data_IF_411684224581
#
_entry.id   IF_411684224581
#
_cell.length_a   1.000
_cell.length_b   1.000
_cell.length_c   1.000
_cell.angle_alpha   90.00
_cell.angle_beta   90.00
_cell.angle_gamma   90.00
#
_symmetry.space_group_name_H-M   'P 1'
#
loop_
_entity.id
_entity.type
_entity.pdbx_description
1 polymer ?
2 non-polymer ?
3 water ?
#
# COMPACT_ATOMS: atom_id res chain seq x y z
N UNK A 1 6.39 13.30 12.23
CA UNK A 1 7.21 12.16 12.57
C UNK A 1 7.99 11.60 11.41
N UNK A 2 8.99 10.82 11.78
CA UNK A 2 9.81 10.07 10.79
C UNK A 2 9.38 8.63 11.19
N UNK A 3 9.03 7.84 10.22
CA UNK A 3 8.60 6.46 10.41
C UNK A 3 9.45 5.52 9.54
N UNK A 4 10.07 4.54 10.18
CA UNK A 4 10.89 3.52 9.51
C UNK A 4 9.90 2.38 9.29
N UNK A 5 10.12 1.47 8.39
CA UNK A 5 9.24 0.41 8.00
C UNK A 5 9.53 -1.01 8.44
N UNK A 6 10.18 -1.11 9.59
CA UNK A 6 10.53 -2.42 10.19
C UNK A 6 9.20 -2.96 10.68
N UNK A 7 8.27 -2.02 10.85
CA UNK A 7 6.93 -2.50 11.29
C UNK A 7 5.83 -1.82 10.49
N UNK A 8 4.62 -2.30 10.51
CA UNK A 8 3.52 -1.59 9.77
C UNK A 8 3.41 -0.14 10.23
N UNK A 9 3.36 0.86 9.36
CA UNK A 9 3.21 2.25 9.75
C UNK A 9 1.76 2.49 10.18
N UNK A 10 1.35 2.24 11.40
CA UNK A 10 -0.01 2.44 11.94
C UNK A 10 -0.09 3.72 12.75
N UNK A 11 -1.20 4.41 12.61
CA UNK A 11 -1.42 5.69 13.30
C UNK A 11 -2.85 5.78 13.75
N UNK A 12 -3.09 6.58 14.78
CA UNK A 12 -4.45 6.77 15.30
C UNK A 12 -5.23 7.84 14.57
N UNK A 13 -6.42 7.49 14.09
CA UNK A 13 -7.22 8.53 13.38
C UNK A 13 -8.50 8.73 14.21
N UNK A 14 -9.13 9.88 14.02
CA UNK A 14 -10.41 10.13 14.71
C UNK A 14 -11.35 10.52 13.57
N UNK A 15 -12.39 9.76 13.30
CA UNK A 15 -13.40 9.92 12.29
C UNK A 15 -14.83 9.76 12.91
N UNK A 16 -15.68 10.78 12.79
CA UNK A 16 -17.06 10.57 13.30
C UNK A 16 -17.14 10.17 14.75
N UNK A 17 -16.43 10.82 15.62
CA UNK A 17 -16.35 10.71 17.03
C UNK A 17 -15.70 9.43 17.44
N UNK A 18 -15.24 8.62 16.51
CA UNK A 18 -14.62 7.30 16.84
C UNK A 18 -13.12 7.27 16.67
N UNK A 19 -12.43 6.50 17.49
CA UNK A 19 -10.98 6.34 17.45
C UNK A 19 -10.64 5.04 16.71
N UNK A 20 -9.76 5.16 15.72
CA UNK A 20 -9.29 4.01 14.93
C UNK A 20 -7.79 3.98 14.67
N UNK A 21 -7.25 2.84 14.36
CA UNK A 21 -5.80 2.76 13.99
C UNK A 21 -5.81 2.56 12.48
N UNK A 22 -4.95 3.18 11.72
CA UNK A 22 -5.04 2.94 10.26
C UNK A 22 -3.62 2.80 9.71
N UNK A 23 -3.45 2.31 8.53
CA UNK A 23 -2.16 2.10 7.88
C UNK A 23 -1.87 3.24 6.91
N UNK A 24 -0.67 3.79 7.02
CA UNK A 24 -0.16 4.84 6.10
C UNK A 24 0.21 4.00 4.87
N UNK A 25 -0.57 4.15 3.80
CA UNK A 25 -0.40 3.33 2.60
C UNK A 25 -0.15 4.10 1.32
N UNK A 26 1.10 4.21 0.96
CA UNK A 26 1.51 4.89 -0.28
C UNK A 26 1.11 4.08 -1.49
N UNK A 27 0.62 2.87 -1.35
CA UNK A 27 0.27 2.23 -2.65
C UNK A 27 -1.23 2.37 -2.91
N UNK A 28 -1.92 3.02 -2.03
CA UNK A 28 -3.37 3.20 -2.06
C UNK A 28 -3.73 4.60 -2.54
N UNK A 29 -4.45 4.63 -3.65
CA UNK A 29 -4.86 5.92 -4.22
C UNK A 29 -5.88 6.63 -3.34
N UNK A 30 -6.74 5.79 -2.80
CA UNK A 30 -7.90 6.08 -1.99
C UNK A 30 -7.75 5.58 -0.56
N UNK A 31 -8.61 6.13 0.27
CA UNK A 31 -8.68 5.81 1.72
C UNK A 31 -9.88 4.89 1.85
N UNK A 32 -9.73 3.80 2.52
CA UNK A 32 -10.79 2.80 2.70
C UNK A 32 -10.81 2.29 4.14
N UNK A 33 -11.96 2.31 4.79
CA UNK A 33 -12.11 1.89 6.16
C UNK A 33 -13.17 0.82 6.33
N UNK A 34 -12.99 0.02 7.33
CA UNK A 34 -13.89 -1.05 7.76
C UNK A 34 -15.26 -0.36 7.91
N UNK A 35 -16.28 -1.18 7.91
CA UNK A 35 -17.64 -0.68 7.99
C UNK A 35 -17.82 0.13 9.27
N UNK A 36 -18.51 1.25 9.11
CA UNK A 36 -18.79 2.12 10.25
C UNK A 36 -19.97 3.04 9.89
N UNK A 37 -20.58 3.44 11.01
CA UNK A 37 -21.72 4.35 11.07
C UNK A 37 -21.06 5.76 11.01
N UNK A 38 -21.21 6.22 9.78
CA UNK A 38 -20.76 7.52 9.30
C UNK A 38 -22.09 8.06 8.77
N UNK A 39 -22.37 9.31 9.11
CA UNK A 39 -23.61 9.96 8.67
C UNK A 39 -23.46 10.63 7.30
N UNK A 40 -24.61 10.69 6.63
CA UNK A 40 -24.73 11.31 5.31
C UNK A 40 -25.15 10.32 4.22
N UNK A 41 -25.09 10.93 3.04
CA UNK A 41 -25.41 10.25 1.80
C UNK A 41 -23.99 9.85 1.29
N UNK A 42 -24.00 8.63 0.85
CA UNK A 42 -22.81 7.97 0.29
C UNK A 42 -23.23 7.44 -1.07
N UNK A 43 -22.28 7.04 -1.88
CA UNK A 43 -22.60 6.49 -3.23
C UNK A 43 -21.86 5.17 -3.34
N UNK A 44 -22.53 4.11 -3.75
CA UNK A 44 -21.94 2.77 -3.91
C UNK A 44 -20.86 2.90 -4.97
N UNK A 45 -19.89 2.03 -4.89
CA UNK A 45 -18.73 2.07 -5.83
C UNK A 45 -18.01 0.74 -5.66
N UNK A 46 -17.32 0.27 -6.67
CA UNK A 46 -16.55 -0.98 -6.60
C UNK A 46 -15.10 -0.56 -6.74
N UNK A 47 -14.23 -1.22 -6.00
CA UNK A 47 -12.81 -0.95 -6.07
C UNK A 47 -12.08 -2.29 -6.22
N UNK A 48 -10.94 -2.10 -6.91
CA UNK A 48 -10.05 -3.25 -7.16
C UNK A 48 -8.73 -3.17 -6.42
N UNK A 49 -8.48 -4.22 -5.67
CA UNK A 49 -7.24 -4.43 -4.86
C UNK A 49 -6.61 -5.73 -5.40
N UNK A 50 -5.52 -6.20 -4.80
CA UNK A 50 -4.89 -7.41 -5.29
C UNK A 50 -5.82 -8.60 -5.42
N UNK A 51 -6.82 -8.90 -4.62
CA UNK A 51 -7.54 -10.14 -4.98
C UNK A 51 -8.87 -10.03 -5.68
N UNK A 52 -9.29 -8.90 -6.18
CA UNK A 52 -10.57 -8.70 -6.84
C UNK A 52 -11.24 -7.44 -6.28
N UNK A 53 -12.51 -7.31 -6.58
CA UNK A 53 -13.36 -6.19 -6.24
C UNK A 53 -14.17 -6.32 -4.95
N UNK A 54 -14.53 -5.16 -4.42
CA UNK A 54 -15.37 -5.05 -3.23
C UNK A 54 -16.29 -3.85 -3.46
N UNK A 55 -17.54 -3.94 -3.08
CA UNK A 55 -18.46 -2.79 -3.19
C UNK A 55 -18.20 -1.88 -1.98
N UNK A 56 -18.07 -0.60 -2.13
CA UNK A 56 -17.85 0.34 -1.02
C UNK A 56 -18.91 1.46 -1.11
N UNK A 57 -19.09 2.21 -0.04
CA UNK A 57 -19.95 3.36 0.07
C UNK A 57 -18.97 4.54 0.07
N UNK A 58 -19.10 5.44 -0.85
CA UNK A 58 -18.37 6.65 -1.11
C UNK A 58 -19.02 7.85 -0.36
N UNK A 59 -18.28 8.36 0.61
CA UNK A 59 -18.68 9.52 1.42
C UNK A 59 -17.65 10.63 1.17
N UNK A 60 -18.12 11.80 0.78
CA UNK A 60 -17.28 12.95 0.48
C UNK A 60 -17.32 13.97 1.62
N UNK A 61 -16.34 14.85 1.64
CA UNK A 61 -16.08 15.92 2.58
C UNK A 61 -16.30 15.46 4.02
N UNK A 62 -15.48 14.44 4.30
CA UNK A 62 -15.53 13.88 5.67
C UNK A 62 -14.32 14.36 6.48
N UNK A 63 -14.41 14.81 7.69
CA UNK A 63 -13.27 15.21 8.51
C UNK A 63 -12.62 13.94 9.13
N UNK A 64 -11.34 13.82 8.96
CA UNK A 64 -10.49 12.78 9.47
C UNK A 64 -9.34 13.52 10.16
N UNK A 65 -9.03 13.18 11.37
CA UNK A 65 -7.90 13.78 12.12
C UNK A 65 -6.95 12.61 12.24
N UNK A 66 -5.81 12.73 11.58
CA UNK A 66 -4.79 11.65 11.45
C UNK A 66 -3.54 12.00 12.24
N UNK A 67 -3.29 11.24 13.27
CA UNK A 67 -2.08 11.55 14.10
C UNK A 67 -2.13 13.04 14.48
N UNK A 68 -3.35 13.60 14.65
CA UNK A 68 -3.47 15.00 15.05
C UNK A 68 -3.69 16.02 13.97
N UNK A 69 -3.30 15.74 12.73
CA UNK A 69 -3.52 16.68 11.62
C UNK A 69 -4.97 16.47 11.12
N UNK A 70 -5.72 17.52 10.93
CA UNK A 70 -7.07 17.56 10.41
C UNK A 70 -7.01 17.60 8.87
N UNK A 71 -7.73 16.72 8.24
CA UNK A 71 -7.80 16.58 6.79
C UNK A 71 -9.29 16.42 6.44
N UNK A 72 -9.66 16.80 5.25
CA UNK A 72 -11.06 16.66 4.76
C UNK A 72 -10.95 15.94 3.39
N UNK A 73 -11.76 14.92 3.17
CA UNK A 73 -11.79 14.16 1.96
C UNK A 73 -12.85 13.07 1.90
N UNK A 74 -12.70 12.34 0.81
CA UNK A 74 -13.51 11.20 0.39
C UNK A 74 -12.93 9.98 1.10
N UNK A 75 -13.81 9.29 1.76
CA UNK A 75 -13.54 8.05 2.52
C UNK A 75 -14.45 6.96 1.99
N UNK A 76 -14.01 5.76 1.71
CA UNK A 76 -14.83 4.68 1.19
C UNK A 76 -15.06 3.77 2.39
N UNK A 77 -16.26 3.26 2.56
CA UNK A 77 -16.45 2.37 3.74
C UNK A 77 -16.90 1.04 3.11
N UNK A 78 -16.36 -0.03 3.64
CA UNK A 78 -16.68 -1.34 3.09
C UNK A 78 -15.96 -2.40 3.92
N UNK A 79 -15.98 -3.56 3.30
CA UNK A 79 -15.36 -4.74 3.93
C UNK A 79 -13.92 -4.75 3.52
N UNK A 80 -13.08 -4.23 4.40
CA UNK A 80 -11.63 -4.23 4.08
C UNK A 80 -10.95 -4.88 5.27
N UNK A 81 -9.90 -5.63 5.01
CA UNK A 81 -9.13 -6.26 6.09
C UNK A 81 -8.38 -5.30 7.03
N UNK A 82 -8.23 -4.07 6.57
CA UNK A 82 -7.51 -3.00 7.24
C UNK A 82 -8.00 -1.62 6.86
N UNK A 83 -7.85 -0.72 7.79
CA UNK A 83 -8.17 0.71 7.63
C UNK A 83 -6.93 1.22 6.88
N UNK A 84 -7.11 1.76 5.70
CA UNK A 84 -5.99 2.26 4.92
C UNK A 84 -6.08 3.75 4.68
N UNK A 85 -5.01 4.47 4.98
CA UNK A 85 -5.04 5.92 4.59
C UNK A 85 -4.31 6.03 3.25
N UNK A 86 -4.91 6.34 2.13
CA UNK A 86 -4.21 6.37 0.84
C UNK A 86 -3.76 7.76 0.44
N UNK A 87 -3.29 7.91 -0.78
CA UNK A 87 -2.74 9.18 -1.29
C UNK A 87 -3.60 10.41 -1.24
N UNK A 88 -4.90 10.22 -1.37
CA UNK A 88 -5.84 11.38 -1.29
C UNK A 88 -5.63 12.13 0.04
N UNK A 89 -5.41 11.48 1.18
CA UNK A 89 -5.17 12.24 2.45
C UNK A 89 -3.70 12.42 2.76
N UNK A 90 -2.83 11.53 2.36
CA UNK A 90 -1.38 11.64 2.67
C UNK A 90 -0.81 12.92 2.10
N UNK A 91 -1.38 13.29 0.97
CA UNK A 91 -0.88 14.57 0.38
C UNK A 91 -1.24 15.70 1.31
N UNK A 92 -2.42 15.59 1.93
CA UNK A 92 -2.86 16.66 2.85
C UNK A 92 -2.01 16.81 4.08
N UNK A 93 -1.43 15.79 4.65
CA UNK A 93 -0.59 15.90 5.85
C UNK A 93 0.82 16.23 5.38
N UNK A 94 1.11 16.26 4.11
CA UNK A 94 2.41 16.57 3.53
C UNK A 94 3.40 15.43 3.67
N UNK A 95 2.88 14.24 3.72
CA UNK A 95 3.73 13.03 3.88
C UNK A 95 4.56 12.78 2.63
N UNK A 96 5.85 12.51 2.83
CA UNK A 96 6.75 12.19 1.74
C UNK A 96 7.43 10.86 2.15
N UNK A 97 7.85 10.21 1.13
CA UNK A 97 8.62 8.92 1.23
C UNK A 97 10.05 9.35 0.97
N UNK A 98 11.02 8.87 1.73
CA UNK A 98 12.41 9.23 1.59
C UNK A 98 13.38 8.03 1.67
N UNK A 99 14.35 8.21 0.77
CA UNK A 99 15.44 7.24 0.62
C UNK A 99 16.65 7.84 -0.10
N UNK B 1 16.66 10.35 -2.70
CA UNK B 1 15.40 10.86 -3.16
C UNK B 1 14.34 11.19 -2.12
N UNK B 2 13.60 12.23 -2.54
CA UNK B 2 12.44 12.70 -1.79
C UNK B 2 11.29 12.51 -2.80
N UNK B 3 10.29 11.77 -2.44
CA UNK B 3 9.15 11.52 -3.34
C UNK B 3 7.86 12.02 -2.70
N UNK B 4 7.16 12.92 -3.37
CA UNK B 4 5.86 13.43 -2.90
C UNK B 4 4.77 12.50 -3.44
N UNK B 5 3.60 12.49 -2.90
CA UNK B 5 2.49 11.62 -3.16
C UNK B 5 1.33 12.04 -4.01
N UNK B 6 1.56 13.16 -4.68
CA UNK B 6 0.62 13.74 -5.65
C UNK B 6 0.41 12.74 -6.75
N UNK B 7 1.45 11.93 -6.99
CA UNK B 7 1.41 10.86 -8.03
C UNK B 7 1.75 9.49 -7.47
N UNK B 8 1.40 8.43 -8.19
CA UNK B 8 1.79 7.09 -7.69
C UNK B 8 3.31 7.07 -7.57
N UNK B 9 3.85 6.61 -6.44
CA UNK B 9 5.33 6.55 -6.27
C UNK B 9 5.90 5.34 -7.00
N UNK B 10 6.13 5.46 -8.31
CA UNK B 10 6.66 4.41 -9.15
C UNK B 10 8.16 4.40 -9.31
N UNK B 11 8.79 3.27 -9.28
CA UNK B 11 10.28 3.31 -9.49
C UNK B 11 10.62 2.20 -10.50
N UNK B 12 11.76 2.30 -11.18
CA UNK B 12 12.21 1.30 -12.10
C UNK B 12 13.00 0.23 -11.32
N UNK B 13 12.70 -1.04 -11.51
CA UNK B 13 13.52 -2.09 -10.89
C UNK B 13 14.10 -2.98 -12.04
N UNK B 14 15.15 -3.72 -11.74
CA UNK B 14 15.74 -4.70 -12.68
C UNK B 14 15.76 -6.02 -11.88
N UNK B 15 15.20 -7.10 -12.39
CA UNK B 15 15.18 -8.37 -11.69
C UNK B 15 15.29 -9.46 -12.82
N UNK B 16 16.13 -10.45 -12.56
CA UNK B 16 16.22 -11.56 -13.52
C UNK B 16 16.52 -11.00 -14.91
N UNK B 17 17.21 -9.87 -14.88
CA UNK B 17 17.64 -9.15 -16.07
C UNK B 17 16.54 -8.51 -16.89
N UNK B 18 15.36 -8.33 -16.38
CA UNK B 18 14.24 -7.63 -17.05
C UNK B 18 14.02 -6.28 -16.34
N UNK B 19 13.73 -5.25 -17.09
CA UNK B 19 13.48 -3.91 -16.52
C UNK B 19 11.98 -3.77 -16.27
N UNK B 20 11.56 -3.36 -15.05
CA UNK B 20 10.10 -3.24 -14.77
C UNK B 20 9.80 -2.01 -13.96
N UNK B 21 8.55 -1.59 -13.86
CA UNK B 21 8.22 -0.41 -13.00
C UNK B 21 7.40 -0.96 -11.84
N UNK B 22 7.57 -0.46 -10.63
CA UNK B 22 6.88 -0.93 -9.42
C UNK B 22 6.54 0.24 -8.48
N UNK B 23 5.55 0.05 -7.64
CA UNK B 23 5.05 0.97 -6.66
C UNK B 23 5.78 0.82 -5.32
N UNK B 24 6.12 1.93 -4.72
CA UNK B 24 6.66 1.91 -3.34
C UNK B 24 5.34 1.81 -2.53
N UNK B 25 5.19 0.69 -1.86
CA UNK B 25 3.98 0.39 -1.10
C UNK B 25 4.22 0.11 0.40
N UNK B 26 4.07 1.14 1.20
CA UNK B 26 4.28 1.07 2.66
C UNK B 26 3.23 0.23 3.31
N UNK B 27 2.12 -0.01 2.66
CA UNK B 27 0.99 -0.78 3.23
C UNK B 27 1.17 -2.23 3.02
N UNK B 28 2.16 -2.65 2.23
CA UNK B 28 2.38 -4.08 1.95
C UNK B 28 3.55 -4.67 2.72
N UNK B 29 3.31 -5.75 3.44
CA UNK B 29 4.38 -6.40 4.21
C UNK B 29 5.43 -7.02 3.29
N UNK B 30 4.90 -7.46 2.20
CA UNK B 30 5.63 -8.20 1.17
C UNK B 30 5.67 -7.47 -0.16
N UNK B 31 6.55 -8.03 -0.95
CA UNK B 31 6.82 -7.61 -2.33
C UNK B 31 6.11 -8.59 -3.27
N UNK B 32 5.43 -8.16 -4.27
CA UNK B 32 4.73 -9.09 -5.16
C UNK B 32 4.71 -8.52 -6.58
N UNK B 33 5.17 -9.35 -7.51
CA UNK B 33 5.26 -8.95 -8.90
C UNK B 33 4.46 -9.86 -9.79
N UNK B 34 4.02 -9.24 -10.87
CA UNK B 34 3.25 -9.90 -11.92
C UNK B 34 4.09 -11.11 -12.35
N UNK B 35 3.41 -11.95 -13.05
CA UNK B 35 3.89 -13.20 -13.63
C UNK B 35 5.07 -12.91 -14.55
N UNK B 36 6.17 -13.55 -14.13
CA UNK B 36 7.44 -13.45 -14.85
C UNK B 36 8.26 -14.73 -14.70
N UNK B 37 9.23 -14.73 -15.62
CA UNK B 37 10.18 -15.83 -15.78
C UNK B 37 11.46 -15.52 -14.99
N UNK B 38 11.49 -16.35 -13.94
CA UNK B 38 12.52 -16.38 -12.92
C UNK B 38 13.05 -17.79 -12.72
N UNK B 39 14.35 -17.92 -12.51
CA UNK B 39 15.03 -19.20 -12.28
C UNK B 39 15.09 -19.62 -10.81
N UNK B 40 15.14 -20.94 -10.59
CA UNK B 40 15.20 -21.52 -9.25
C UNK B 40 13.92 -22.18 -8.76
N UNK B 41 14.00 -22.59 -7.50
CA UNK B 41 12.88 -23.25 -6.82
C UNK B 41 11.96 -22.16 -6.23
N UNK B 42 10.73 -22.56 -6.02
CA UNK B 42 9.71 -21.67 -5.44
C UNK B 42 8.77 -22.57 -4.64
N UNK B 43 7.86 -21.96 -3.91
CA UNK B 43 6.83 -22.61 -3.10
C UNK B 43 5.47 -21.91 -3.29
N UNK B 44 4.43 -22.72 -3.39
CA UNK B 44 3.05 -22.21 -3.55
C UNK B 44 2.78 -21.42 -2.28
N UNK B 45 1.96 -20.40 -2.41
CA UNK B 45 1.66 -19.56 -1.22
C UNK B 45 0.47 -18.71 -1.64
N UNK B 46 -0.41 -18.49 -0.70
CA UNK B 46 -1.61 -17.70 -0.84
C UNK B 46 -1.41 -16.46 0.05
N UNK B 47 -1.74 -15.35 -0.57
CA UNK B 47 -1.66 -14.05 0.08
C UNK B 47 -3.05 -13.49 0.17
N UNK B 48 -3.28 -12.60 1.09
CA UNK B 48 -4.59 -11.94 1.29
C UNK B 48 -4.46 -10.44 1.02
N UNK B 49 -5.46 -9.96 0.33
CA UNK B 49 -5.45 -8.50 -0.01
C UNK B 49 -6.91 -8.06 0.11
N UNK B 50 -7.16 -6.91 -0.45
CA UNK B 50 -8.50 -6.35 -0.54
C UNK B 50 -9.04 -7.08 -1.80
N UNK B 51 -10.21 -7.66 -1.65
CA UNK B 51 -10.87 -8.36 -2.74
C UNK B 51 -10.74 -9.85 -2.54
N UNK B 52 -9.79 -10.32 -1.74
CA UNK B 52 -9.67 -11.79 -1.53
C UNK B 52 -8.22 -12.22 -1.62
N UNK B 53 -8.04 -13.51 -1.72
CA UNK B 53 -6.70 -14.10 -1.80
C UNK B 53 -6.29 -14.65 -3.17
N UNK B 54 -4.99 -14.60 -3.37
CA UNK B 54 -4.33 -15.09 -4.58
C UNK B 54 -3.18 -16.07 -4.27
N UNK B 55 -3.00 -16.99 -5.19
CA UNK B 55 -1.93 -18.01 -5.14
C UNK B 55 -0.80 -17.37 -5.95
N UNK B 56 0.37 -17.36 -5.43
CA UNK B 56 1.65 -16.84 -5.85
C UNK B 56 2.76 -17.89 -5.66
N UNK B 57 3.94 -17.65 -6.18
CA UNK B 57 5.04 -18.59 -5.93
C UNK B 57 6.11 -17.72 -5.26
N UNK B 58 6.65 -18.29 -4.21
CA UNK B 58 7.68 -17.56 -3.46
C UNK B 58 9.06 -18.09 -3.83
N UNK B 59 9.90 -17.10 -4.04
CA UNK B 59 11.32 -17.23 -4.40
C UNK B 59 12.11 -16.49 -3.32
N UNK B 60 13.11 -17.12 -2.75
CA UNK B 60 13.89 -16.43 -1.70
C UNK B 60 15.22 -16.10 -2.37
N UNK B 61 15.96 -15.28 -1.64
CA UNK B 61 17.31 -14.92 -2.13
C UNK B 61 17.29 -14.40 -3.55
N UNK B 62 16.37 -13.54 -3.92
CA UNK B 62 16.32 -13.01 -5.31
C UNK B 62 16.98 -11.65 -5.40
N UNK B 63 17.89 -11.35 -6.29
CA UNK B 63 18.49 -10.02 -6.32
C UNK B 63 17.54 -9.03 -6.98
N UNK B 64 17.46 -7.83 -6.49
CA UNK B 64 16.64 -6.76 -7.01
C UNK B 64 17.32 -5.42 -6.90
N UNK B 65 17.18 -4.71 -7.99
CA UNK B 65 17.76 -3.35 -8.07
C UNK B 65 16.60 -2.39 -8.04
N UNK B 66 16.66 -1.54 -7.02
CA UNK B 66 15.56 -0.57 -6.82
C UNK B 66 16.14 0.82 -6.93
N UNK B 67 15.57 1.51 -7.89
CA UNK B 67 15.97 2.90 -8.24
C UNK B 67 17.50 2.90 -8.09
N UNK B 68 18.10 1.90 -8.74
CA UNK B 68 19.54 1.71 -8.74
C UNK B 68 20.24 1.49 -7.41
N UNK B 69 19.72 0.67 -6.53
CA UNK B 69 20.22 0.24 -5.23
C UNK B 69 20.03 -1.29 -5.21
N UNK B 70 20.90 -2.13 -4.73
CA UNK B 70 20.78 -3.58 -4.60
C UNK B 70 20.18 -4.09 -3.27
N UNK B 71 19.34 -5.10 -3.33
CA UNK B 71 18.66 -5.71 -2.19
C UNK B 71 18.49 -7.17 -2.57
N UNK B 72 18.37 -8.06 -1.66
CA UNK B 72 18.14 -9.50 -1.71
C UNK B 72 17.01 -9.77 -0.69
N UNK B 73 15.99 -10.43 -1.20
CA UNK B 73 14.82 -10.80 -0.40
C UNK B 73 13.91 -11.79 -1.04
N UNK B 74 12.80 -11.97 -0.29
CA UNK B 74 11.79 -12.91 -0.83
C UNK B 74 10.95 -12.11 -1.80
N UNK B 75 10.53 -12.70 -2.87
CA UNK B 75 9.69 -12.07 -3.88
C UNK B 75 8.50 -12.98 -4.14
N UNK B 76 7.28 -12.54 -4.14
CA UNK B 76 6.10 -13.41 -4.43
C UNK B 76 5.70 -13.09 -5.86
N UNK B 77 5.54 -14.07 -6.71
CA UNK B 77 5.19 -13.89 -8.14
C UNK B 77 3.80 -14.48 -8.38
N UNK B 78 2.89 -13.64 -8.84
CA UNK B 78 1.51 -14.06 -9.06
C UNK B 78 0.80 -13.05 -9.96
N UNK B 79 -0.49 -13.31 -10.08
CA UNK B 79 -1.40 -12.51 -10.91
C UNK B 79 -1.88 -11.26 -10.19
N UNK B 80 -0.90 -10.46 -9.78
CA UNK B 80 -1.19 -9.21 -9.10
C UNK B 80 -1.48 -8.21 -10.21
N UNK B 81 -2.35 -7.27 -9.98
CA UNK B 81 -2.66 -6.25 -10.98
C UNK B 81 -1.50 -5.27 -11.16
N UNK B 82 -0.62 -5.10 -10.20
CA UNK B 82 0.50 -4.19 -10.13
C UNK B 82 1.72 -4.77 -9.41
N UNK B 83 2.88 -4.27 -9.82
CA UNK B 83 4.18 -4.71 -9.25
C UNK B 83 4.31 -3.87 -7.96
N UNK B 84 4.39 -4.56 -6.85
CA UNK B 84 4.41 -3.91 -5.52
C UNK B 84 5.68 -4.14 -4.77
N UNK B 85 6.37 -3.11 -4.28
CA UNK B 85 7.60 -3.28 -3.46
C UNK B 85 7.07 -3.06 -2.02
N UNK B 86 7.12 -4.06 -1.18
CA UNK B 86 6.52 -4.05 0.18
C UNK B 86 7.53 -3.77 1.24
N UNK B 87 7.16 -3.81 2.54
CA UNK B 87 8.17 -3.45 3.55
C UNK B 87 9.40 -4.33 3.70
N UNK B 88 9.41 -5.53 3.19
CA UNK B 88 10.61 -6.40 3.25
C UNK B 88 11.73 -5.87 2.40
N UNK B 89 11.58 -5.10 1.34
CA UNK B 89 12.68 -4.55 0.52
C UNK B 89 12.88 -3.06 0.84
N UNK B 90 11.79 -2.41 1.20
CA UNK B 90 11.80 -0.99 1.58
C UNK B 90 12.73 -0.75 2.76
N UNK B 91 12.73 -1.62 3.74
CA UNK B 91 13.62 -1.46 4.92
C UNK B 91 15.08 -1.53 4.52
N UNK B 92 15.32 -2.27 3.42
CA UNK B 92 16.64 -2.44 2.82
C UNK B 92 17.16 -1.24 2.08
N UNK B 93 16.33 -0.46 1.41
CA UNK B 93 16.83 0.71 0.65
C UNK B 93 16.88 1.87 1.61
N UNK B 94 16.53 1.60 2.90
CA UNK B 94 16.57 2.69 3.87
C UNK B 94 15.45 3.73 3.74
N UNK B 95 14.36 3.30 3.12
CA UNK B 95 13.22 4.21 2.94
C UNK B 95 12.46 4.47 4.23
N UNK B 96 12.06 5.70 4.48
CA UNK B 96 11.23 6.19 5.57
C UNK B 96 10.09 7.08 5.03
N UNK B 97 9.12 7.23 5.93
CA UNK B 97 7.91 8.07 5.67
C UNK B 97 8.12 9.32 6.53
N UNK B 98 7.87 10.51 6.07
CA UNK B 98 8.08 11.72 6.86
C UNK B 98 6.82 12.58 6.70
N UNK B 99 6.43 13.16 7.81
CA UNK B 99 5.25 14.06 7.92
C UNK B 99 5.35 14.82 9.27
X LIG C 1 -5.53 -1.76 -3.08
X LIG C 1 -4.99 -0.76 -3.54
X LIG C 1 -5.73 0.44 -3.60
X LIG C 1 -7.14 0.38 -3.22
X LIG C 1 -7.95 -0.63 -4.00
X LIG C 1 -7.65 1.79 -3.40
X LIG C 1 -7.33 0.05 -1.73
X LIG C 1 -1.56 -1.43 -3.06
X LIG C 1 -0.97 -2.73 -2.97
X LIG C 1 -2.68 -1.51 -4.11
X LIG C 1 -3.78 -0.54 -4.02
X LIG C 1 -2.00 -1.44 -5.51
X LIG C 1 -3.09 -1.93 -6.45
X LIG C 1 -3.41 -3.31 -6.48
X LIG C 1 -3.85 -0.98 -7.16
X LIG C 1 -4.47 -3.70 -7.30
X LIG C 1 -4.90 -1.41 -7.96
X LIG C 1 -5.21 -2.75 -8.01
X LIG C 1 -1.19 -1.25 -0.50
X LIG C 1 -2.08 -1.00 -1.65
X LIG C 1 -1.42 -2.57 0.14
X LIG C 1 -2.21 -2.54 1.41
X LIG C 1 -3.42 -1.82 1.20
X LIG C 1 -2.66 -3.95 1.91
X LIG C 1 -1.61 -4.93 1.80
X LIG C 1 -3.10 -3.85 3.36
X LIG C 1 -3.63 -5.17 3.90
X LIG C 1 -4.40 -6.04 3.10
X LIG C 1 -3.43 -5.49 5.25
X LIG C 1 -4.90 -7.25 3.58
X LIG C 1 -3.98 -6.68 5.77
X LIG C 1 -4.71 -7.54 4.94
X LIG C 1 -2.51 -6.05 -0.01
X LIG C 1 -1.65 -5.85 0.86
X LIG C 1 -0.51 -6.67 1.00
X LIG C 1 -0.17 -7.70 0.04
X LIG C 1 0.14 -7.17 -1.35
X LIG C 1 -1.26 -8.76 -0.10
X LIG C 1 1.09 -8.34 0.59
#
# INVERSE_FOLDING_TARGET
>A
PQITLWQRPLVTIKIGGQLKEALLDTGADDTVLEEMSLPGRWKPKMIGGIGGFIKVRQYDQILIEICGHKTIGTVLVGPTPANIIGRNLLTQIGCTLNF
>B
PQITLWQRPLVTIKIGGQLKEALLDTGADDTVLEEMSLPGRWKPKMIGGIGGFIKVRQYDQILIEICGHKTIGTVLVGPTPANIIGRNLLTQIGCTLNF
>C hetero
1 0E8 O1 C O2 CT C1 C2 C3 C4 O CA N CB CG CD1 CD2 CE1 CE2 CZ N1 C21 C31 C5 O3 CA1 N2 CB1 CG1 CD11 CD21 CE11 CE21 CZ1 O11 C6 O21 CT1 C11 C22 C32
#
